data_IF_444439880534
#
_entry.id   IF_444439880534
#
_cell.length_a   1.000
_cell.length_b   1.000
_cell.length_c   1.000
_cell.angle_alpha   90.00
_cell.angle_beta   90.00
_cell.angle_gamma   90.00
#
_symmetry.space_group_name_H-M   'P 1'
#
loop_
_entity.id
_entity.type
_entity.pdbx_description
1 polymer ?
#
# COMPACT_ATOMS: atom_id res chain seq x y z
N UNK A 1 -6.63 -4.32 4.48
CA UNK A 1 -6.04 -3.76 3.27
C UNK A 1 -5.03 -5.18 3.12
N UNK A 2 -4.44 -4.88 2.01
CA UNK A 2 -2.96 -6.05 1.49
C UNK A 2 -2.09 -5.11 1.17
N UNK A 3 -1.32 -5.38 1.30
CA UNK A 3 -0.02 -5.30 0.20
C UNK A 3 0.75 -6.36 -0.23
N UNK A 4 1.75 -6.22 -1.40
CA UNK A 4 2.78 -7.10 -1.96
C UNK A 4 3.25 -8.40 -0.71
N UNK A 5 4.19 -7.29 0.48
CA UNK A 5 4.92 -7.41 1.42
C UNK A 5 4.03 -7.98 2.67
N UNK A 6 2.85 -7.11 2.82
CA UNK A 6 2.38 -7.59 4.23
C UNK A 6 0.60 -8.01 3.55
N UNK A 7 0.27 -8.26 4.40
CA UNK A 7 -1.76 -8.29 4.69
C UNK A 7 -1.92 -8.31 6.21
N UNK A 8 -3.05 -7.25 5.77
CA UNK A 8 -3.91 -6.84 7.20
C UNK A 8 -5.39 -7.16 7.07
N UNK A 9 -5.74 -8.12 8.03
CA UNK A 9 -6.84 -8.43 8.23
C UNK A 9 -7.39 -7.83 9.14
N UNK A 10 -8.87 -7.18 9.00
CA UNK A 10 -9.77 -6.72 9.91
C UNK A 10 -9.10 -4.98 9.81
N UNK A 11 -10.41 -4.14 10.74
CA UNK A 11 -9.93 -2.68 10.58
C UNK A 11 -9.07 -2.16 11.66
N UNK A 12 -8.85 -2.73 12.56
CA UNK A 12 -8.11 -2.53 13.69
C UNK A 12 -6.48 -2.79 13.07
N UNK A 13 -6.21 -3.88 12.55
CA UNK A 13 -4.97 -4.14 12.13
C UNK A 13 -4.73 -3.26 10.89
N UNK A 14 -5.30 -3.08 10.08
CA UNK A 14 -5.30 -1.79 9.07
C UNK A 14 -4.90 -0.40 9.48
N UNK A 15 -5.87 -0.43 10.34
CA UNK A 15 -5.34 1.08 11.21
C UNK A 15 -3.95 1.33 11.90
N UNK A 16 -3.69 0.13 12.71
CA UNK A 16 -2.32 0.03 13.19
C UNK A 16 -1.37 0.14 12.34
N UNK A 17 -1.49 -0.38 11.06
CA UNK A 17 -0.40 0.18 10.65
C UNK A 17 -0.34 0.74 9.51
N UNK A 18 -1.18 1.25 9.26
CA UNK A 18 -1.08 2.80 8.88
C UNK A 18 -0.79 4.03 9.98
N UNK A 19 -1.08 3.79 11.19
CA UNK A 19 -0.51 4.24 12.02
C UNK A 19 1.03 4.36 12.49
N UNK A 20 1.22 3.20 12.47
CA UNK A 20 2.96 2.91 12.36
C UNK A 20 3.18 3.57 11.15
N UNK A 21 3.32 3.31 10.01
CA UNK A 21 3.69 3.87 8.55
C UNK A 21 3.94 6.02 8.92
N UNK A 22 2.38 6.04 9.62
CA UNK A 22 2.84 7.74 9.98
C UNK A 22 3.84 8.22 10.89
N UNK A 23 4.01 7.12 11.72
CA UNK A 23 4.76 7.23 12.93
C UNK A 23 6.16 7.63 12.52
N UNK A 24 6.35 6.48 11.73
CA UNK A 24 7.89 6.62 10.98
C UNK A 24 8.13 7.53 9.99
N UNK A 25 7.13 7.88 9.52
CA UNK A 25 7.14 8.99 8.29
C UNK A 25 5.98 10.04 8.54
N UNK A 26 6.06 11.21 9.69
CA UNK A 26 5.20 11.87 9.56
C UNK A 26 4.41 12.86 8.54
N UNK A 27 5.59 12.86 7.83
CA UNK A 27 5.11 14.23 6.33
C UNK A 27 5.02 13.01 4.98
N UNK A 28 4.43 11.86 5.50
CA UNK A 28 3.69 11.16 4.84
C UNK A 28 2.67 11.85 3.89
N UNK A 29 2.76 11.63 2.92
CA UNK A 29 1.41 12.36 1.68
C UNK A 29 1.45 11.28 0.27
N UNK A 30 0.66 11.17 -0.04
CA UNK A 30 -0.43 10.87 -1.51
C UNK A 30 -0.60 12.05 -2.13
N UNK A 31 0.04 11.86 -3.67
CA UNK A 31 -0.68 12.36 -4.58
C UNK A 31 -1.07 11.73 -5.38
N UNK A 32 -2.50 12.05 -6.07
CA UNK A 32 -3.59 11.27 -6.51
C UNK A 32 -2.90 11.38 -8.05
N UNK A 33 -2.85 10.33 -8.90
CA UNK A 33 -2.83 9.75 -10.04
C UNK A 33 -4.38 9.54 -11.10
N UNK A 34 -3.87 8.70 -11.49
CA UNK A 34 -5.43 8.36 -12.33
C UNK A 34 -6.00 7.42 -11.68
N UNK A 35 -7.46 7.24 -11.99
CA UNK A 35 -8.23 6.61 -10.84
C UNK A 35 -9.47 5.58 -12.48
N UNK A 36 -9.54 4.54 -12.19
CA UNK A 36 -9.88 3.63 -13.07
C UNK A 36 -11.36 3.37 -12.40
N UNK A 37 -12.37 3.33 -13.08
CA UNK A 37 -13.33 2.23 -12.80
C UNK A 37 -13.89 1.01 -13.44
N UNK A 38 -14.01 0.46 -12.81
CA UNK A 38 -15.26 -0.83 -12.78
C UNK A 38 -16.09 -0.97 -12.24
N UNK A 39 -17.15 -1.98 -12.83
CA UNK A 39 -18.22 -1.77 -11.92
C UNK A 39 -18.79 -2.29 -10.49
N UNK A 40 -17.46 -2.74 -9.91
CA UNK A 40 -17.15 -3.64 -8.39
C UNK A 40 -15.97 -3.42 -8.00
N UNK A 41 -15.24 -2.56 -8.46
CA UNK A 41 -13.71 -1.92 -7.76
C UNK A 41 -12.98 -0.84 -8.67
N UNK A 42 -11.99 0.17 -8.11
CA UNK A 42 -11.94 1.30 -8.65
C UNK A 42 -10.44 0.80 -8.14
N UNK A 43 -9.75 1.49 -9.23
CA UNK A 43 -8.09 1.64 -8.85
C UNK A 43 -7.87 2.67 -8.94
N UNK A 44 -7.30 2.85 -7.77
CA UNK A 44 -6.46 4.44 -7.56
C UNK A 44 -5.05 4.65 -7.85
N UNK A 45 -4.47 5.10 -8.49
CA UNK A 45 -3.13 5.51 -8.75
C UNK A 45 -2.46 6.47 -8.02
N UNK A 46 -0.98 6.79 -7.84
CA UNK A 46 -0.81 7.82 -6.51
C UNK A 46 0.67 7.89 -6.30
N UNK A 47 1.56 8.94 -6.08
CA UNK A 47 2.64 9.04 -5.64
C UNK A 47 2.73 8.90 -4.27
N UNK A 48 3.35 8.03 -3.42
CA UNK A 48 3.94 8.31 -2.13
C UNK A 48 4.63 8.97 -2.18
N UNK A 49 4.89 9.99 -1.01
CA UNK A 49 6.20 10.89 -0.55
C UNK A 49 6.59 10.89 1.04
N UNK A 50 7.25 11.18 1.48
CA UNK A 50 7.86 11.18 2.61
C UNK A 50 8.80 11.20 3.43
N UNK A 51 9.97 11.21 4.47
CA UNK A 51 10.98 10.89 4.49
C UNK A 51 10.83 10.04 5.66
N UNK A 52 11.98 9.45 5.65
CA UNK A 52 12.70 8.09 6.65
C UNK A 52 13.71 8.06 7.07
N UNK A 53 14.30 8.50 8.56
CA UNK A 53 15.84 8.89 8.40
C UNK A 53 16.09 9.96 8.15
N UNK A 54 15.60 10.92 7.94
CA UNK A 54 16.01 11.85 7.14
C UNK A 54 16.85 11.65 5.61
N UNK A 55 15.75 10.75 5.16
CA UNK A 55 15.97 10.54 3.67
C UNK A 55 14.36 10.59 2.61
N UNK A 56 14.63 11.86 1.98
CA UNK A 56 13.30 12.09 1.12
C UNK A 56 13.00 10.63 0.47
N UNK A 57 11.83 10.43 0.42
CA UNK A 57 11.31 9.26 -0.96
C UNK A 57 10.11 9.86 -1.35
N UNK A 58 9.97 9.53 -3.02
CA UNK A 58 8.58 9.48 -3.54
C UNK A 58 8.64 8.10 -4.99
N UNK A 59 7.73 7.33 -4.60
CA UNK A 59 7.52 6.14 -5.16
C UNK A 59 5.60 5.76 -5.81
N UNK A 60 5.80 5.16 -6.70
CA UNK A 60 4.74 4.93 -7.22
C UNK A 60 3.98 3.85 -6.33
N UNK A 61 2.73 4.10 -6.58
CA UNK A 61 1.59 2.96 -5.41
C UNK A 61 -0.04 3.51 -6.99
N UNK A 62 -0.55 1.89 -6.50
CA UNK A 62 -1.59 1.91 -6.26
C UNK A 62 -2.65 1.46 -5.55
N UNK A 63 -3.44 1.53 -4.98
CA UNK A 63 -4.63 0.91 -4.58
C UNK A 63 -5.83 0.01 -5.40
N UNK A 64 -6.18 -0.87 -5.03
CA UNK A 64 -7.56 -1.70 -5.63
C UNK A 64 -8.49 -1.84 -4.64
N UNK A 65 -9.77 -1.04 -4.78
CA UNK A 65 -10.96 -1.12 -3.94
C UNK A 65 -11.91 -1.91 -4.63
N UNK A 66 -12.09 -3.53 -4.25
CA UNK A 66 -13.20 -4.12 -4.49
C UNK A 66 -14.59 -3.83 -3.51
N UNK A 67 -15.53 -3.95 -4.08
CA UNK A 67 -17.00 -3.52 -3.43
C UNK A 67 -17.78 -4.91 -3.43
N UNK A 68 -18.77 -5.08 -2.42
CA UNK A 68 -19.82 -5.71 -2.69
C UNK A 68 -20.74 -4.86 -1.31
N UNK A 69 -22.24 -5.19 -2.46
CA UNK A 69 -23.09 -4.68 -1.78
C UNK A 69 -23.20 -3.05 -1.31
N UNK A 70 -22.43 -1.91 -2.43
CA UNK A 70 -22.10 -0.75 -1.99
C UNK A 70 -20.98 -0.62 -0.65
N UNK A 71 -20.19 -1.67 -0.71
CA UNK A 71 -19.88 -1.04 0.53
C UNK A 71 -17.96 -1.70 0.12
N UNK A 72 -16.98 -0.82 0.81
CA UNK A 72 -15.65 -1.39 0.68
C UNK A 72 -15.67 -2.86 0.81
N UNK A 73 -15.45 -4.05 0.43
CA UNK A 73 -15.40 -5.33 0.82
C UNK A 73 -13.67 -6.04 1.24
N UNK A 74 -12.66 -4.78 0.11
CA UNK A 74 -11.54 -5.35 0.04
C UNK A 74 -10.82 -4.47 -0.31
N UNK A 75 -9.52 -3.92 0.17
CA UNK A 75 -8.24 -2.85 -0.37
C UNK A 75 -6.92 -4.11 -0.71
N UNK A 76 -6.67 -3.58 -1.72
CA UNK A 76 -5.36 -4.01 -1.74
C UNK A 76 -4.44 -2.96 -2.42
N UNK A 77 -3.31 -2.90 -1.94
CA UNK A 77 -2.11 -1.88 -1.99
C UNK A 77 -0.84 -2.43 -2.55
N UNK A 78 -0.66 -1.91 -3.67
CA UNK A 78 0.73 -2.26 -4.62
C UNK A 78 1.77 -0.91 -4.48
N UNK A 79 2.60 -1.07 -3.99
CA UNK A 79 3.69 0.15 -3.63
C UNK A 79 5.30 -0.55 -4.17
N UNK A 80 5.75 0.49 -4.91
CA UNK A 80 6.97 0.38 -5.39
C UNK A 80 8.12 -0.10 -4.47
N UNK A 81 8.36 -0.96 -3.57
CA UNK A 81 8.86 -0.63 -2.59
C UNK A 81 10.30 -0.84 -2.91
N UNK A 82 10.89 -1.15 -4.37
CA UNK A 82 11.86 -1.36 -4.42
C UNK A 82 13.20 0.17 -4.75
N UNK A 83 11.57 1.33 -5.18
CA UNK A 83 12.71 2.26 -4.97
C UNK A 83 12.41 3.40 -3.72
N UNK A 84 11.19 2.77 -3.30
CA UNK A 84 11.25 2.82 -1.34
C UNK A 84 12.67 2.75 -0.77
N UNK A 85 13.16 1.34 -0.97
CA UNK A 85 14.18 1.13 -0.63
C UNK A 85 15.84 1.50 -0.87
N UNK A 86 15.57 1.95 -2.00
CA UNK A 86 16.82 2.86 -3.08
C UNK A 86 17.12 3.75 -2.49
N UNK A 87 15.74 4.61 -2.27
CA UNK A 87 16.08 5.90 -1.81
C UNK A 87 16.18 6.14 -0.27
N UNK A 88 15.62 5.32 0.43
CA UNK A 88 15.36 5.50 2.06
C UNK A 88 16.23 4.41 2.97
N UNK A 89 17.10 3.24 2.29
CA UNK A 89 17.54 2.58 2.74
C UNK A 89 17.37 1.06 3.33
N UNK A 90 15.53 1.92 3.83
CA UNK A 90 15.16 0.35 4.28
C UNK A 90 14.88 -1.06 3.62
N UNK A 91 14.93 -2.14 4.38
CA UNK A 91 14.73 -3.31 3.50
C UNK A 91 13.41 -3.82 4.19
N UNK A 92 12.46 -3.57 3.20
CA UNK A 92 11.44 -4.24 3.31
C UNK A 92 10.88 -5.61 2.88
N UNK A 93 12.21 -6.03 2.24
CA UNK A 93 11.86 -7.27 1.79
C UNK A 93 12.05 -8.26 3.28
N UNK A 94 13.03 -7.93 4.31
CA UNK A 94 12.92 -8.59 5.56
C UNK A 94 11.79 -8.90 6.25
N UNK A 95 10.96 -7.58 6.09
CA UNK A 95 9.51 -7.84 6.82
C UNK A 95 8.79 -8.08 6.20
N UNK A 96 8.16 -9.51 7.04
CA UNK A 96 6.81 -10.11 6.73
C UNK A 96 6.94 -10.93 5.23
N UNK A 97 8.49 -11.37 5.02
CA UNK A 97 8.56 -11.50 3.57
C UNK A 97 7.68 -12.61 3.13
N UNK A 98 6.49 -12.30 1.98
CA UNK A 98 5.73 -12.67 1.53
C UNK A 98 5.57 -12.97 0.41
N UNK A 99 6.15 -13.76 -0.18
CA UNK A 99 6.50 -13.92 -1.91
C UNK A 99 4.85 -13.94 -2.42
N UNK A 100 5.67 -13.55 -3.19
CA UNK A 100 4.03 -13.52 -4.52
C UNK A 100 3.13 -14.59 -4.53
N UNK A 101 3.43 -15.87 -3.83
CA UNK A 101 2.27 -16.52 -4.36
C UNK A 101 1.33 -16.36 -3.14
N UNK A 102 1.89 -15.40 -2.37
CA UNK A 102 0.44 -14.87 -1.22
C UNK A 102 -0.49 -14.15 -1.94
N UNK A 103 -0.05 -13.81 -2.99
CA UNK A 103 -0.83 -12.58 -3.98
C UNK A 103 -1.76 -13.82 -5.03
N UNK A 104 -2.93 -14.19 -4.69
CA UNK A 104 -3.41 -15.16 -5.73
C UNK A 104 -4.41 -14.38 -6.63
N UNK A 105 -4.31 -14.43 -7.79
CA UNK A 105 -4.82 -13.68 -8.63
C UNK A 105 -6.32 -13.78 -8.49
N UNK A 106 -6.52 -14.77 -8.43
CA UNK A 106 -7.55 -14.84 -7.97
C UNK A 106 -8.92 -14.44 -6.99
N UNK A 107 -7.52 -13.83 -6.28
CA UNK A 107 -8.14 -13.44 -4.93
C UNK A 107 -8.42 -11.99 -5.01
N UNK A 108 -8.19 -11.40 -6.78
CA UNK A 108 -8.20 -9.80 -6.95
C UNK A 108 -9.87 -9.38 -7.69
#
# INVERSE_FOLDING_TARGET
MHNILDAYIGRAAIAEAAAAFFADSPDLAFERGRVHLGDDHIVSEYVMSGTLLGRPFACDGSDIFSFRNGLVARKDSYIDWLTYQGQTGADRTQQGVRLLPALDISDI
#
